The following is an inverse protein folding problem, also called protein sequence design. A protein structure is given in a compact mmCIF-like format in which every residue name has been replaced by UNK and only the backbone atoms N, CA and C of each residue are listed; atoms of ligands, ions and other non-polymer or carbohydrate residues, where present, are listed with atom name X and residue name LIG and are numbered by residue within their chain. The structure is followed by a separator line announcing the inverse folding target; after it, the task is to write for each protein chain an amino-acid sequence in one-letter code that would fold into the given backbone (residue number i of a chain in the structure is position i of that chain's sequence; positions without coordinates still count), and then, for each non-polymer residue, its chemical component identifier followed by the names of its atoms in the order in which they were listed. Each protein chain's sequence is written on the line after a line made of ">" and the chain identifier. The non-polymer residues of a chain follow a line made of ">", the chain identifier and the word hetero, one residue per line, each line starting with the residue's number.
data_IF_254206616507
#
_entry.id   IF_254206616507
#
_cell.length_a   1.000
_cell.length_b   1.000
_cell.length_c   1.000
_cell.angle_alpha   90.00
_cell.angle_beta   90.00
_cell.angle_gamma   90.00
#
_symmetry.space_group_name_H-M   'P 1'
#
loop_
_entity.id
_entity.type
_entity.pdbx_description
1 polymer ?
#
# COMPACT_ATOMS: atom_id res chain seq x y z
N UNK A 1 17.50 -26.03 13.13
CA UNK A 1 18.10 -25.46 11.95
C UNK A 1 17.36 -25.75 10.96
N UNK A 2 16.73 -24.62 10.19
CA UNK A 2 15.83 -24.75 9.04
C UNK A 2 16.35 -24.54 7.67
N UNK A 3 16.73 -24.93 6.69
CA UNK A 3 17.19 -24.50 5.41
C UNK A 3 16.47 -24.78 4.27
N UNK A 4 16.51 -23.70 3.22
CA UNK A 4 15.70 -23.99 2.00
C UNK A 4 16.47 -23.07 0.95
N UNK A 5 15.98 -22.92 -0.01
CA UNK A 5 16.81 -22.91 -1.05
C UNK A 5 16.31 -21.30 -1.03
N UNK A 6 15.23 -20.87 -1.29
CA UNK A 6 14.78 -19.23 -0.47
C UNK A 6 14.10 -19.13 0.52
N UNK A 7 14.94 -18.18 1.55
CA UNK A 7 13.98 -17.44 2.27
C UNK A 7 13.21 -16.02 2.17
N UNK A 8 11.91 -15.85 2.28
CA UNK A 8 11.68 -14.55 1.92
C UNK A 8 11.40 -13.84 3.80
N UNK A 9 11.52 -12.55 3.87
CA UNK A 9 11.40 -11.73 5.40
C UNK A 9 10.14 -11.19 4.74
N UNK A 10 9.04 -10.98 5.91
CA UNK A 10 7.96 -10.83 5.81
C UNK A 10 6.75 -10.94 5.16
N UNK A 11 5.81 -11.25 6.05
CA UNK A 11 4.51 -12.08 5.96
C UNK A 11 3.12 -11.07 5.23
N UNK A 12 3.20 -9.82 4.83
CA UNK A 12 2.47 -8.94 4.47
C UNK A 12 2.34 -9.72 3.08
N UNK A 13 1.70 -9.20 1.89
CA UNK A 13 0.78 -9.08 1.00
C UNK A 13 1.57 -10.03 0.15
N UNK A 14 2.89 -8.98 -0.23
CA UNK A 14 3.81 -8.69 -1.35
C UNK A 14 4.89 -10.35 -0.67
N UNK A 15 5.24 -10.37 0.13
CA UNK A 15 6.01 -11.38 0.39
C UNK A 15 5.42 -12.73 0.34
N UNK A 16 3.73 -12.59 0.53
CA UNK A 16 3.12 -14.10 0.63
C UNK A 16 2.31 -14.42 -1.58
N UNK A 17 2.64 -13.17 -1.96
CA UNK A 17 2.27 -12.98 -3.35
C UNK A 17 3.69 -13.94 -4.09
N UNK A 18 4.44 -13.40 -3.29
CA UNK A 18 6.58 -13.87 -3.99
C UNK A 18 6.35 -15.26 -4.03
N UNK A 19 6.01 -15.59 -2.50
CA UNK A 19 5.92 -16.97 -1.59
C UNK A 19 5.38 -17.94 -2.91
N UNK A 20 4.30 -17.86 -3.15
CA UNK A 20 3.01 -18.71 -3.83
C UNK A 20 3.58 -19.03 -4.84
N UNK A 21 4.04 -17.53 -5.79
CA UNK A 21 4.17 -17.23 -6.93
C UNK A 21 5.38 -18.15 -7.54
N UNK A 22 6.75 -18.27 -6.31
CA UNK A 22 7.72 -19.02 -6.71
C UNK A 22 7.35 -20.41 -6.65
N UNK A 23 6.27 -21.04 -5.52
CA UNK A 23 6.15 -22.43 -5.09
C UNK A 23 5.27 -22.93 -6.51
N UNK A 24 4.64 -22.03 -7.34
CA UNK A 24 3.62 -22.78 -8.27
C UNK A 24 4.75 -22.71 -9.74
N UNK A 25 5.94 -21.82 -10.17
CA UNK A 25 7.24 -22.12 -10.75
C UNK A 25 8.16 -23.06 -10.51
N UNK A 26 8.58 -23.13 -9.23
CA UNK A 26 9.58 -23.96 -9.15
C UNK A 26 8.75 -24.69 -7.66
N UNK A 27 8.79 -25.77 -7.89
CA UNK A 27 8.00 -26.56 -7.33
C UNK A 27 8.98 -27.80 -6.56
N UNK A 28 9.90 -27.70 -7.05
CA UNK A 28 10.99 -28.85 -6.69
C UNK A 28 11.61 -27.71 -5.58
N UNK A 29 11.70 -26.57 -5.51
CA UNK A 29 12.53 -25.57 -4.65
C UNK A 29 12.36 -25.16 -3.17
N UNK A 30 12.76 -25.61 -2.40
CA UNK A 30 11.88 -25.41 -0.91
C UNK A 30 12.34 -24.03 -0.63
N UNK A 31 11.12 -23.16 0.02
CA UNK A 31 10.97 -22.26 0.26
C UNK A 31 10.54 -21.98 2.43
N UNK A 32 11.14 -20.78 2.67
CA UNK A 32 10.55 -20.42 3.92
C UNK A 32 10.25 -18.82 4.06
N UNK A 33 9.23 -18.53 4.87
CA UNK A 33 8.65 -17.31 4.81
C UNK A 33 8.84 -17.19 6.31
N UNK A 34 9.72 -16.06 6.73
CA UNK A 34 9.89 -15.14 8.13
C UNK A 34 8.85 -13.97 8.09
N UNK A 35 7.75 -13.99 9.68
CA UNK A 35 7.15 -13.03 9.95
C UNK A 35 7.54 -12.51 11.08
N UNK A 36 7.99 -11.66 11.69
CA UNK A 36 8.09 -11.55 12.98
C UNK A 36 7.00 -11.03 13.87
N UNK A 37 5.79 -10.85 13.84
CA UNK A 37 4.32 -10.79 14.13
C UNK A 37 4.39 -12.71 14.70
N UNK A 38 2.94 -12.94 15.58
CA UNK A 38 2.65 -13.96 15.40
C UNK A 38 1.86 -14.47 14.36
N UNK A 39 1.30 -13.79 13.37
CA UNK A 39 0.44 -13.99 12.45
C UNK A 39 0.87 -12.94 11.50
N UNK A 40 0.39 -13.82 9.86
CA UNK A 40 1.07 -12.39 8.70
C UNK A 40 -0.10 -11.54 8.69
N UNK A 41 0.26 -10.71 7.96
CA UNK A 41 -0.39 -9.08 7.26
C UNK A 41 -1.36 -8.31 8.40
N UNK A 42 -0.41 -8.33 9.60
CA UNK A 42 -0.17 -7.51 10.78
C UNK A 42 -0.41 -5.90 10.62
N UNK A 43 0.57 -5.52 9.43
CA UNK A 43 0.88 -4.18 8.99
C UNK A 43 0.20 -4.08 7.99
N UNK A 44 0.65 -3.40 6.99
CA UNK A 44 0.27 -2.08 5.88
C UNK A 44 -0.88 -3.19 5.21
N UNK A 45 -0.87 -4.52 5.10
CA UNK A 45 -1.94 -5.36 4.34
C UNK A 45 -2.99 -5.73 5.22
N UNK A 46 -3.41 -5.50 6.47
CA UNK A 46 -4.58 -5.27 7.42
C UNK A 46 -4.54 -3.99 8.05
N UNK A 47 -3.96 -2.62 7.43
CA UNK A 47 -4.52 -1.37 7.61
C UNK A 47 -4.66 -0.82 6.59
N UNK A 48 -4.93 -1.06 5.54
CA UNK A 48 -5.62 -0.25 4.40
C UNK A 48 -7.08 0.02 3.59
N UNK A 49 -7.74 0.43 2.96
CA UNK A 49 -9.04 0.94 2.72
C UNK A 49 -9.77 -0.09 1.98
N UNK A 50 -8.91 -1.16 1.50
CA UNK A 50 -9.49 -2.16 0.56
C UNK A 50 -9.58 -1.98 -0.56
N UNK A 51 -9.21 -0.73 -1.47
CA UNK A 51 -9.68 -0.89 -2.95
C UNK A 51 -8.77 -1.32 -3.61
N UNK A 52 -9.65 -2.09 -4.64
CA UNK A 52 -9.28 -2.54 -5.92
C UNK A 52 -8.91 -1.44 -6.90
N UNK A 53 -7.81 -1.14 -7.09
CA UNK A 53 -7.32 -0.11 -7.86
C UNK A 53 -7.22 -0.20 -9.31
N UNK A 54 -7.79 0.84 -9.69
CA UNK A 54 -7.56 0.80 -11.64
C UNK A 54 -6.36 0.92 -12.26
N UNK A 55 -5.74 1.98 -12.14
CA UNK A 55 -4.61 2.58 -12.43
C UNK A 55 -4.61 4.03 -13.34
N UNK A 56 -5.60 4.58 -12.82
CA UNK A 56 -6.14 5.84 -13.64
C UNK A 56 -5.08 6.84 -13.01
N UNK A 57 -4.55 6.86 -12.09
CA UNK A 57 -3.78 8.26 -11.44
C UNK A 57 -2.49 8.07 -12.31
N UNK A 58 -1.89 6.78 -12.16
CA UNK A 58 -0.39 6.70 -12.77
C UNK A 58 -0.20 6.94 -13.92
N UNK A 59 1.02 7.79 -13.96
CA UNK A 59 2.02 7.65 -15.31
C UNK A 59 2.24 6.85 -16.76
N UNK A 60 1.08 6.48 -17.05
CA UNK A 60 1.47 5.60 -18.35
C UNK A 60 3.06 5.14 -18.58
N UNK A 61 3.16 3.72 -18.76
CA UNK A 61 4.31 2.91 -18.91
C UNK A 61 5.15 2.90 -17.29
N UNK A 62 4.87 3.53 -16.32
CA UNK A 62 5.64 3.48 -15.12
C UNK A 62 4.67 2.32 -15.05
N UNK A 63 6.00 1.77 -13.89
CA UNK A 63 5.77 -0.15 -13.23
C UNK A 63 4.54 0.16 -12.43
N UNK A 64 4.24 1.21 -11.81
CA UNK A 64 3.17 1.20 -10.89
C UNK A 64 1.57 1.27 -12.03
N UNK A 65 1.68 1.91 -12.93
CA UNK A 65 0.24 1.50 -13.66
C UNK A 65 0.57 0.40 -14.31
N UNK A 66 1.20 -0.29 -15.03
CA UNK A 66 1.70 -1.95 -15.53
C UNK A 66 1.40 -2.84 -14.46
N UNK A 67 1.82 -2.58 -13.50
CA UNK A 67 1.67 -3.58 -12.48
C UNK A 67 0.22 -3.33 -11.65
N UNK A 68 -0.41 -2.19 -11.52
CA UNK A 68 -1.58 -2.09 -10.91
C UNK A 68 -2.82 -2.44 -12.08
N UNK A 69 -2.67 -2.38 -13.33
CA UNK A 69 -3.74 -3.04 -14.26
C UNK A 69 -3.51 -5.12 -14.22
N UNK A 70 -2.10 -5.19 -14.46
CA UNK A 70 -2.02 -6.61 -14.53
C UNK A 70 -2.61 -7.13 -13.35
N UNK A 71 -1.79 -6.62 -12.21
CA UNK A 71 -2.15 -7.28 -10.85
C UNK A 71 -3.88 -6.98 -10.04
N UNK A 72 -4.14 -6.41 -11.06
CA UNK A 72 -5.95 -5.87 -10.63
C UNK A 72 -6.58 -6.97 -11.11
N UNK A 73 -6.00 -7.55 -12.50
CA UNK A 73 -7.06 -8.92 -13.61
C UNK A 73 -6.19 -10.23 -12.73
N UNK A 74 -5.26 -10.55 -12.03
CA UNK A 74 -4.74 -11.24 -11.32
C UNK A 74 -5.27 -11.26 -10.31
N UNK A 75 -5.43 -10.27 -9.34
CA UNK A 75 -6.14 -10.61 -7.99
C UNK A 75 -7.86 -10.88 -8.03
N UNK A 76 -8.55 -10.17 -9.31
CA UNK A 76 -10.09 -10.75 -9.86
C UNK A 76 -10.13 -12.10 -9.93
N UNK A 77 -9.45 -12.86 -10.88
CA UNK A 77 -9.04 -14.19 -10.85
C UNK A 77 -9.00 -14.71 -9.73
N UNK A 78 -7.61 -14.35 -8.64
CA UNK A 78 -7.60 -15.06 -7.39
C UNK A 78 -8.90 -15.21 -6.88
N UNK A 79 -9.51 -13.72 -6.54
CA UNK A 79 -10.12 -14.01 -5.55
C UNK A 79 -11.84 -14.66 -5.67
N UNK A 80 -11.86 -14.91 -7.50
CA UNK A 80 -12.91 -15.53 -8.19
C UNK A 80 -12.64 -17.18 -7.87
N UNK A 81 -11.18 -17.79 -7.97
CA UNK A 81 -10.84 -18.93 -7.99
C UNK A 81 -10.96 -19.28 -6.69
N UNK A 82 -10.50 -18.62 -5.58
CA UNK A 82 -10.20 -18.83 -4.27
C UNK A 82 -11.64 -18.62 -3.15
N UNK A 83 -12.62 -18.30 -3.67
CA UNK A 83 -14.22 -17.65 -3.56
C UNK A 83 -13.68 -16.38 -2.14
N UNK A 84 -13.53 -15.23 -2.23
CA UNK A 84 -12.82 -14.32 -1.94
C UNK A 84 -13.75 -13.69 -2.03
N UNK A 85 -14.68 -12.86 -1.50
CA UNK A 85 -15.75 -11.94 -1.66
C UNK A 85 -14.80 -10.47 -2.15
N UNK A 86 -15.59 -10.09 -3.53
CA UNK A 86 -14.88 -8.51 -3.68
C UNK A 86 -16.23 -7.97 -4.46
N UNK A 87 -16.32 -7.19 -4.47
CA UNK A 87 -17.25 -5.73 -5.26
C UNK A 87 -16.81 -5.00 -6.58
N UNK A 88 -17.34 -4.82 -7.57
CA UNK A 88 -16.53 -3.90 -8.04
C UNK A 88 -17.84 -2.90 -8.63
N UNK A 89 -17.63 -1.54 -6.85
CA UNK A 89 -18.55 -0.77 -6.98
C UNK A 89 -18.39 0.48 -7.44
N UNK A 90 -17.40 0.20 -8.66
CA UNK A 90 -17.23 2.05 -9.32
C UNK A 90 -16.49 2.80 -8.13
N UNK A 91 -16.07 3.83 -9.01
CA UNK A 91 -15.80 4.94 -8.29
C UNK A 91 -15.99 6.08 -9.05
N UNK A 92 -15.74 7.43 -8.70
CA UNK A 92 -16.03 8.35 -9.14
C UNK A 92 -14.92 9.48 -8.42
N UNK A 93 -14.37 10.54 -9.30
CA UNK A 93 -13.52 11.38 -8.97
C UNK A 93 -13.34 12.53 -9.39
N UNK A 94 -14.31 13.36 -8.64
CA UNK A 94 -15.04 15.04 -8.40
C UNK A 94 -14.08 15.81 -8.52
N UNK A 95 -14.64 16.71 -9.48
CA UNK A 95 -14.08 18.34 -9.43
C UNK A 95 -14.89 19.31 -8.94
N UNK A 96 -14.70 20.10 -7.74
CA UNK A 96 -15.07 20.51 -7.23
C UNK A 96 -15.47 21.86 -7.32
N UNK A 97 -14.45 22.54 -7.89
CA UNK A 97 -14.01 23.94 -8.44
C UNK A 97 -13.34 23.59 -10.29
N UNK A 98 -13.67 25.07 -10.79
CA UNK A 98 -13.08 24.96 -12.09
C UNK A 98 -11.91 24.89 -12.41
N UNK A 99 -10.64 25.35 -10.96
CA UNK A 99 -9.79 25.16 -11.26
C UNK A 99 -9.25 23.61 -10.91
N UNK A 100 -9.60 22.95 -10.73
CA UNK A 100 -9.56 21.31 -10.47
C UNK A 100 -9.66 20.60 -11.97
N UNK A 101 -10.19 21.31 -12.81
CA UNK A 101 -10.94 20.34 -14.22
C UNK A 101 -9.40 20.54 -15.07
N UNK A 102 -8.59 20.93 -14.73
CA UNK A 102 -7.27 21.00 -15.93
C UNK A 102 -6.58 19.52 -15.16
N UNK A 103 -6.21 19.46 -13.91
CA UNK A 103 -5.99 18.29 -12.90
C UNK A 103 -6.75 16.74 -13.45
N UNK A 104 -8.01 17.34 -13.70
CA UNK A 104 -9.39 16.28 -13.71
C UNK A 104 -9.16 15.53 -15.81
N UNK A 105 -8.54 16.66 -15.97
CA UNK A 105 -8.29 15.89 -17.88
C UNK A 105 -7.12 15.41 -17.92
N UNK A 106 -6.13 15.74 -16.91
CA UNK A 106 -5.07 15.22 -16.99
C UNK A 106 -5.19 13.39 -16.64
N UNK A 107 -5.81 13.35 -15.66
CA UNK A 107 -6.42 12.24 -15.01
C UNK A 107 -7.11 11.52 -16.27
N UNK A 108 -8.12 12.11 -16.49
CA UNK A 108 -8.85 10.77 -17.76
C UNK A 108 -7.61 10.49 -18.87
N UNK A 109 -7.17 11.89 -19.48
CA UNK A 109 -5.62 11.36 -20.46
C UNK A 109 -5.31 10.25 -20.33
N UNK A 110 -4.45 10.10 -18.56
CA UNK A 110 -4.00 8.98 -18.13
C UNK A 110 -4.54 7.68 -18.26
N UNK A 111 -5.78 7.76 -17.41
CA UNK A 111 -6.34 6.37 -17.47
C UNK A 111 -6.92 5.60 -19.05
N UNK A 112 -6.94 6.68 -19.70
CA UNK A 112 -7.22 6.07 -21.37
C UNK A 112 -5.63 5.24 -21.85
N UNK A 113 -4.87 6.12 -21.42
CA UNK A 113 -3.02 5.72 -21.88
C UNK A 113 -3.10 4.34 -21.03
N UNK A 114 -3.25 4.50 -19.85
CA UNK A 114 -3.39 2.74 -19.19
C UNK A 114 -4.05 1.98 -19.52
N UNK A 115 -5.18 1.87 -20.30
CA UNK A 115 -6.20 0.66 -20.80
C UNK A 115 -7.42 0.88 -19.54
N UNK A 116 -7.72 1.80 -19.01
CA UNK A 116 -8.50 1.96 -18.32
C UNK A 116 -10.03 2.46 -18.47
N UNK A 117 -11.12 1.92 -18.18
CA UNK A 117 -12.32 2.01 -18.40
C UNK A 117 -12.74 2.85 -17.69
N UNK A 118 -12.80 4.46 -18.36
CA UNK A 118 -13.09 5.20 -17.69
C UNK A 118 -14.02 6.56 -18.62
N UNK A 119 -14.90 7.09 -17.68
CA UNK A 119 -15.19 8.45 -18.54
C UNK A 119 -15.98 9.28 -17.93
N UNK A 120 -16.12 10.53 -18.98
CA UNK A 120 -15.74 12.12 -18.21
C UNK A 120 -17.37 12.10 -17.93
N UNK A 121 -17.78 12.79 -17.13
CA UNK A 121 -19.29 12.78 -16.51
C UNK A 121 -19.31 14.37 -15.96
N UNK A 122 -20.66 14.63 -16.89
CA UNK A 122 -20.98 16.22 -16.34
C UNK A 122 -22.09 16.04 -14.46
N UNK A 123 -22.08 17.18 -14.18
CA UNK A 123 -22.64 17.32 -12.70
C UNK A 123 -24.00 16.62 -12.92
N UNK A 124 -25.09 16.14 -13.92
CA UNK A 124 -26.05 15.99 -14.27
C UNK A 124 -25.73 14.24 -13.66
N UNK A 125 -25.09 13.91 -14.67
CA UNK A 125 -24.75 12.44 -14.58
C UNK A 125 -23.63 11.93 -13.22
N UNK A 126 -22.80 12.98 -12.52
CA UNK A 126 -22.42 12.61 -11.33
C UNK A 126 -23.75 12.15 -10.14
N UNK A 127 -23.97 13.41 -10.29
CA UNK A 127 -25.61 12.95 -9.39
C UNK A 127 -26.30 12.09 -9.36
N UNK A 128 -26.57 11.31 -10.16
CA UNK A 128 -27.41 10.11 -10.71
C UNK A 128 -26.52 9.15 -10.21
N UNK A 129 -25.39 9.09 -10.37
CA UNK A 129 -24.34 7.84 -9.76
C UNK A 129 -24.22 8.10 -7.88
N UNK A 130 -23.63 9.48 -7.45
CA UNK A 130 -23.66 10.50 -6.18
C UNK A 130 -24.71 11.27 -5.95
N UNK A 131 -25.86 11.11 -5.49
CA UNK A 131 -27.11 12.46 -5.43
C UNK A 131 -25.97 13.16 -4.57
N UNK A 132 -25.37 12.64 -3.14
CA UNK A 132 -24.92 13.82 -2.04
C UNK A 132 -23.40 14.60 -2.60
N UNK A 133 -23.14 14.08 -3.58
CA UNK A 133 -21.89 14.76 -3.83
C UNK A 133 -21.98 16.05 -4.51
N UNK A 134 -20.76 16.93 -4.04
CA UNK A 134 -21.22 18.56 -4.80
C UNK A 134 -19.73 18.51 -5.64
N UNK A 135 -20.31 18.21 -6.79
CA UNK A 135 -19.26 18.49 -7.98
C UNK A 135 -19.80 18.92 -9.55
N UNK A 136 -18.31 19.94 -9.92
CA UNK A 136 -19.20 20.86 -11.27
C UNK A 136 -18.42 19.56 -12.34
N UNK A 137 -18.37 18.91 -12.10
CA UNK A 137 -17.99 17.74 -13.40
C UNK A 137 -17.01 16.48 -12.47
N UNK A 138 -16.78 15.43 -13.25
CA UNK A 138 -16.11 13.94 -12.58
C UNK A 138 -15.77 13.20 -13.76
N UNK A 139 -15.11 12.15 -13.34
CA UNK A 139 -14.33 10.90 -14.00
C UNK A 139 -15.15 9.74 -13.42
N UNK A 140 -16.13 9.03 -14.05
CA UNK A 140 -16.20 7.70 -13.55
C UNK A 140 -15.77 6.79 -14.16
N UNK A 141 -15.26 5.89 -12.90
CA UNK A 141 -14.46 4.62 -13.07
C UNK A 141 -15.31 3.42 -13.22
N UNK A 142 -16.16 2.56 -13.66
CA UNK A 142 -17.13 1.64 -13.25
C UNK A 142 -16.12 0.25 -13.05
N UNK A 143 -14.77 0.15 -13.09
CA UNK A 143 -13.94 -0.76 -12.82
C UNK A 143 -13.67 -1.26 -11.73
N UNK A 144 -13.25 0.35 -10.64
CA UNK A 144 -12.87 0.01 -9.21
C UNK A 144 -13.45 -0.25 -8.25
N UNK A 145 -12.95 -1.20 -7.60
CA UNK A 145 -13.82 -2.00 -6.42
C UNK A 145 -13.29 -2.24 -5.30
N UNK A 146 -13.43 -3.04 -4.59
CA UNK A 146 -13.18 -3.53 -3.38
C UNK A 146 -12.98 -4.98 -2.41
N UNK A 147 -12.03 -4.95 -1.68
CA UNK A 147 -11.46 -6.47 -1.54
C UNK A 147 -10.97 -6.66 0.44
N UNK A 148 -11.25 -7.38 0.76
CA UNK A 148 -10.38 -7.67 1.85
C UNK A 148 -9.66 -8.16 1.71
N UNK A 149 -7.96 -7.73 1.84
CA UNK A 149 -6.70 -8.24 1.56
C UNK A 149 -6.32 -9.13 2.68
N UNK A 150 -6.80 -8.81 3.87
CA UNK A 150 -6.77 -9.43 4.92
C UNK A 150 -7.17 -11.43 4.54
N UNK A 151 -8.05 -11.44 3.51
CA UNK A 151 -8.92 -12.68 3.28
C UNK A 151 -7.82 -13.14 2.24
N UNK A 152 -7.68 -12.36 1.17
CA UNK A 152 -6.15 -12.74 0.21
C UNK A 152 -5.16 -13.25 0.63
N UNK A 153 -4.71 -12.89 1.62
CA UNK A 153 -3.41 -13.08 2.30
C UNK A 153 -3.94 -14.73 3.40
N UNK A 154 -4.92 -14.71 3.85
CA UNK A 154 -5.47 -16.04 4.35
C UNK A 154 -5.17 -17.42 3.48
N UNK A 155 -5.47 -17.26 2.18
CA UNK A 155 -6.14 -17.66 0.85
C UNK A 155 -4.59 -18.02 0.89
N UNK A 156 -3.63 -17.24 0.11
CA UNK A 156 -2.20 -17.35 0.05
C UNK A 156 -1.57 -17.97 1.16
N UNK A 157 -1.62 -17.83 2.48
CA UNK A 157 -0.98 -18.28 2.86
C UNK A 157 -1.67 -19.80 3.36
N UNK A 158 -2.42 -20.58 2.79
CA UNK A 158 -3.19 -21.62 2.67
C UNK A 158 -2.07 -22.37 1.04
N UNK A 159 -2.01 -21.99 0.05
CA UNK A 159 -2.07 -22.07 -0.84
C UNK A 159 -0.29 -22.49 -0.67
N UNK A 160 0.37 -21.62 -0.18
CA UNK A 160 2.22 -21.91 -0.15
C UNK A 160 2.10 -23.41 0.90
N UNK A 161 1.14 -23.54 1.92
CA UNK A 161 0.89 -24.49 2.87
C UNK A 161 1.38 -25.71 1.98
N UNK A 162 0.07 -25.45 0.97
CA UNK A 162 -0.61 -26.86 -0.03
C UNK A 162 1.03 -26.82 -0.81
N UNK A 163 1.60 -26.39 -1.51
CA UNK A 163 3.26 -26.55 -1.94
C UNK A 163 3.91 -27.02 -1.25
N UNK A 164 3.88 -27.42 0.04
CA UNK A 164 4.97 -27.66 0.72
C UNK A 164 6.11 -26.79 1.26
N UNK A 165 5.36 -25.19 1.04
CA UNK A 165 6.51 -24.86 1.69
C UNK A 165 6.17 -24.28 3.37
N UNK A 166 6.93 -23.48 3.72
CA UNK A 166 6.91 -22.82 5.77
C UNK A 166 6.78 -21.42 5.80
N UNK A 167 5.90 -21.24 6.46
CA UNK A 167 5.51 -19.93 7.07
C UNK A 167 5.81 -19.65 8.43
N UNK A 168 6.95 -18.92 8.72
CA UNK A 168 7.01 -18.93 10.48
C UNK A 168 6.81 -18.17 10.85
N UNK A 169 5.65 -17.81 11.80
CA UNK A 169 5.52 -16.47 12.25
C UNK A 169 6.13 -16.71 14.02
N UNK A 170 6.08 -15.33 14.77
CA UNK A 170 7.17 -15.23 15.50
C UNK A 170 8.62 -14.93 15.34
N UNK A 171 8.94 -14.67 14.02
CA UNK A 171 10.61 -14.80 13.82
C UNK A 171 10.86 -13.83 13.21
N UNK A 172 11.58 -12.62 14.15
CA UNK A 172 11.87 -11.77 14.06
C UNK A 172 13.29 -11.56 13.53
N UNK A 173 13.95 -11.29 11.89
CA UNK A 173 15.18 -11.31 11.83
C UNK A 173 15.91 -10.40 12.57
N UNK A 174 16.93 -10.56 12.99
CA UNK A 174 18.09 -10.08 13.93
C UNK A 174 19.30 -9.56 13.14
N UNK A 175 19.93 -10.38 12.66
CA UNK A 175 21.44 -10.24 11.62
C UNK A 175 21.15 -11.47 10.42
N UNK A 176 21.74 -10.84 9.57
CA UNK A 176 22.04 -11.47 7.89
C UNK A 176 24.05 -11.68 8.00
N UNK A 177 24.08 -12.74 8.19
CA UNK A 177 25.42 -13.37 7.59
C UNK A 177 25.17 -13.70 6.24
N UNK A 178 26.40 -13.51 5.42
CA UNK A 178 26.26 -13.59 3.69
C UNK A 178 27.72 -14.48 3.65
N UNK A 179 27.50 -15.72 3.02
CA UNK A 179 28.76 -16.43 2.23
C UNK A 179 28.46 -16.11 1.32
N UNK A 180 29.49 -17.00 0.25
CA UNK A 180 29.26 -17.25 -1.23
C UNK A 180 28.23 -17.91 -1.39
N UNK A 181 27.84 -19.04 -0.69
CA UNK A 181 27.13 -19.99 -1.15
C UNK A 181 25.71 -20.19 -0.11
N UNK A 182 25.65 -19.12 0.64
CA UNK A 182 24.83 -19.66 1.78
C UNK A 182 24.30 -18.12 2.39
N UNK A 183 23.19 -17.90 2.90
CA UNK A 183 22.84 -17.04 3.31
C UNK A 183 22.29 -17.29 5.02
N UNK A 184 22.43 -16.77 6.54
CA UNK A 184 22.17 -17.25 7.53
C UNK A 184 21.97 -16.29 7.78
N UNK A 185 20.27 -16.43 8.38
CA UNK A 185 19.49 -15.69 9.03
C UNK A 185 19.08 -15.48 10.59
N UNK A 186 20.06 -14.89 11.39
CA UNK A 186 20.05 -14.86 13.22
C UNK A 186 18.49 -14.64 13.32
N UNK A 187 17.17 -15.37 13.42
CA UNK A 187 16.44 -14.83 14.44
C UNK A 187 15.93 -15.21 15.62
N UNK A 188 14.81 -14.47 16.33
CA UNK A 188 14.22 -14.65 17.39
C UNK A 188 13.84 -16.61 17.95
N UNK A 189 14.03 -16.85 17.11
CA UNK A 189 13.58 -18.28 17.28
C UNK A 189 15.01 -19.65 16.74
N UNK A 190 16.11 -18.96 16.43
CA UNK A 190 17.10 -19.53 16.04
C UNK A 190 17.58 -19.12 14.39
N UNK A 191 18.56 -20.07 14.03
CA UNK A 191 18.84 -19.61 12.70
C UNK A 191 18.40 -20.54 11.54
N UNK A 192 17.92 -19.39 10.55
CA UNK A 192 17.41 -19.90 9.43
C UNK A 192 18.41 -19.31 8.05
N UNK A 193 18.80 -20.79 7.31
CA UNK A 193 19.55 -20.67 6.21
C UNK A 193 18.76 -21.12 4.73
N UNK A 194 19.88 -20.25 3.85
CA UNK A 194 18.60 -20.09 2.56
C UNK A 194 20.23 -19.83 1.71
N UNK A 195 19.70 -20.15 0.38
CA UNK A 195 20.78 -19.82 -0.99
C UNK A 195 20.28 -18.02 -1.43
N UNK A 196 19.52 -18.07 -1.37
CA UNK A 196 18.57 -17.01 -1.44
C UNK A 196 17.48 -16.13 -0.65
N UNK A 197 17.74 -14.65 -0.78
CA UNK A 197 16.74 -14.02 0.41
C UNK A 197 15.89 -12.47 -0.89
N UNK A 198 14.65 -12.88 -0.43
CA UNK A 198 13.95 -12.22 -0.56
C UNK A 198 13.18 -11.29 0.76
N UNK A 199 13.42 -9.75 0.23
CA UNK A 199 13.41 -8.90 2.05
C UNK A 199 11.64 -8.62 1.08
N UNK A 200 10.64 -8.29 2.10
CA UNK A 200 9.90 -7.92 1.90
C UNK A 200 9.12 -7.20 3.13
N UNK A 201 10.29 -6.75 3.99
CA UNK A 201 9.55 -6.51 5.05
C UNK A 201 9.08 -5.26 5.12
N UNK A 202 8.51 -4.77 4.06
CA UNK A 202 7.73 -3.25 3.92
C UNK A 202 8.37 -2.36 4.89
N UNK A 203 7.70 -1.70 5.93
CA UNK A 203 8.20 -0.96 6.67
C UNK A 203 9.35 -0.66 7.23
N UNK A 204 10.28 -1.51 7.02
CA UNK A 204 11.76 -2.32 8.14
C UNK A 204 12.37 -2.84 6.92
N UNK A 205 12.26 -2.58 5.57
CA UNK A 205 12.95 -2.69 4.23
C UNK A 205 14.46 -2.06 4.20
N UNK A 206 14.23 -0.99 4.28
CA UNK A 206 15.68 -0.34 4.85
C UNK A 206 16.33 -0.89 5.94
N UNK A 207 15.77 -1.33 6.96
CA UNK A 207 16.44 -2.21 8.06
C UNK A 207 16.97 -3.16 7.52
N UNK A 208 16.27 -4.10 7.53
CA UNK A 208 16.30 -6.10 6.74
C UNK A 208 17.78 -5.38 5.59
N UNK A 209 17.40 -4.33 4.72
CA UNK A 209 18.84 -4.31 4.07
C UNK A 209 19.78 -4.18 4.40
N UNK A 210 19.26 -3.24 5.66
CA UNK A 210 20.87 -2.36 6.30
C UNK A 210 21.72 -3.14 6.75
N UNK A 211 20.90 -4.75 7.49
CA UNK A 211 21.51 -5.91 8.10
C UNK A 211 22.34 -6.61 7.22
N UNK A 212 22.79 -6.61 5.43
CA UNK A 212 23.60 -7.19 4.59
C UNK A 212 24.37 -5.81 4.06
N UNK A 213 25.53 -6.41 3.30
CA UNK A 213 26.18 -5.51 2.96
C UNK A 213 26.03 -4.49 2.34
N UNK A 214 24.92 -4.17 1.77
CA UNK A 214 24.49 -3.71 0.62
C UNK A 214 24.15 -2.22 1.45
N UNK A 215 24.57 -0.91 1.21
CA UNK A 215 24.58 0.20 1.48
C UNK A 215 23.40 0.84 0.78
N UNK A 216 22.76 1.41 1.49
CA UNK A 216 21.31 2.24 0.95
C UNK A 216 20.74 3.48 1.29
N UNK A 217 20.95 4.20 -0.09
CA UNK A 217 20.68 6.03 -0.12
C UNK A 217 19.51 6.29 0.22
N UNK A 218 18.66 5.76 0.65
CA UNK A 218 17.34 5.80 1.21
C UNK A 218 17.02 5.63 2.24
N UNK A 219 16.06 6.17 3.37
CA UNK A 219 15.28 5.53 4.20
C UNK A 219 13.81 5.58 4.11
N UNK A 220 12.56 4.24 4.99
CA UNK A 220 11.64 4.32 4.51
C UNK A 220 11.13 5.24 6.35
N UNK A 221 10.34 6.04 5.42
CA UNK A 221 9.91 7.51 6.95
C UNK A 221 8.30 6.66 6.39
N UNK A 222 7.56 6.44 8.02
CA UNK A 222 6.51 6.51 8.06
C UNK A 222 5.68 6.81 7.94
N UNK A 223 4.54 7.37 7.01
CA UNK A 223 3.05 8.88 7.29
C UNK A 223 2.21 7.66 7.62
N UNK A 224 1.64 7.74 8.72
CA UNK A 224 0.32 7.51 9.52
C UNK A 224 -1.03 8.24 8.47
N UNK A 225 -1.83 7.48 7.75
CA UNK A 225 -2.93 7.87 7.42
C UNK A 225 -4.41 7.77 8.54
N UNK A 226 -5.28 9.04 8.77
CA UNK A 226 -5.63 8.79 10.17
C UNK A 226 -7.42 8.59 9.08
N UNK A 227 -8.14 7.42 9.56
CA UNK A 227 -9.57 7.90 9.31
C UNK A 227 -10.55 7.83 10.07
N UNK A 228 -11.79 7.91 9.74
CA UNK A 228 -13.17 7.84 10.27
C UNK A 228 -14.40 6.95 9.94
N UNK A 229 -14.81 6.27 10.25
CA UNK A 229 -16.06 5.70 10.16
C UNK A 229 -17.03 6.60 9.75
N UNK A 230 -18.40 6.51 9.20
CA UNK A 230 -19.26 6.74 8.76
C UNK A 230 -20.08 6.44 9.72
N UNK A 231 -21.36 7.10 10.31
CA UNK A 231 -21.77 6.00 10.97
C UNK A 231 -23.16 5.21 10.46
N UNK A 232 -23.50 4.29 10.31
CA UNK A 232 -24.71 3.65 9.87
C UNK A 232 -25.52 4.06 9.04
N UNK A 233 -25.89 5.15 9.82
CA UNK A 233 -27.12 6.01 9.01
C UNK A 233 -27.10 7.30 8.13
N UNK A 234 -25.94 7.30 7.59
CA UNK A 234 -25.58 8.20 6.97
C UNK A 234 -24.29 7.33 5.79
N UNK A 235 -24.27 5.93 5.54
CA UNK A 235 -23.40 5.61 4.75
C UNK A 235 -24.10 5.15 3.64
N UNK A 236 -25.38 5.72 3.45
CA UNK A 236 -26.03 6.11 2.24
C UNK A 236 -25.68 7.23 1.31
N UNK A 237 -24.82 7.94 1.68
CA UNK A 237 -24.03 9.37 1.50
C UNK A 237 -22.95 8.92 0.43
N UNK A 238 -22.94 7.84 0.40
CA UNK A 238 -21.72 7.17 -0.63
C UNK A 238 -22.24 5.82 -1.69
N UNK A 239 -22.35 5.89 -2.53
CA UNK A 239 -22.47 4.66 -3.37
C UNK A 239 -21.83 3.93 -4.07
N UNK A 240 -20.65 4.61 -4.24
CA UNK A 240 -19.32 4.17 -5.19
C UNK A 240 -17.99 4.24 -4.10
N UNK A 241 -17.18 4.46 -4.92
CA UNK A 241 -15.93 5.17 -3.87
C UNK A 241 -15.47 7.05 -4.76
N UNK A 242 -16.24 7.78 -3.77
CA UNK A 242 -16.20 8.81 -3.90
C UNK A 242 -14.27 9.82 -3.72
N UNK A 243 -13.73 10.20 -4.46
CA UNK A 243 -12.29 10.41 -4.73
C UNK A 243 -12.25 12.19 -4.90
N UNK A 244 -11.82 13.02 -4.54
CA UNK A 244 -10.96 14.39 -5.31
C UNK A 244 -10.62 14.38 -6.09
N UNK A 245 -10.08 15.22 -7.19
CA UNK A 245 -9.08 15.59 -7.81
C UNK A 245 -7.72 15.77 -6.96
N UNK A 246 -6.80 14.96 -7.38
CA UNK A 246 -5.42 15.38 -6.72
C UNK A 246 -5.12 16.86 -6.75
N UNK A 247 -4.57 17.68 -5.58
CA UNK A 247 -3.57 18.50 -5.56
C UNK A 247 -2.29 18.19 -5.98
N UNK A 248 -1.91 18.64 -7.53
CA UNK A 248 -0.30 18.47 -7.40
C UNK A 248 0.47 19.12 -6.61
N UNK A 249 0.56 19.68 -6.39
CA UNK A 249 1.43 20.33 -5.09
C UNK A 249 1.49 19.53 -4.02
N UNK A 250 0.35 18.21 -3.43
CA UNK A 250 0.42 17.47 -2.47
C UNK A 250 0.55 16.22 -3.01
N UNK A 251 1.52 15.79 -2.22
CA UNK A 251 2.40 13.89 -2.71
C UNK A 251 1.10 13.20 -2.39
N UNK A 252 -0.07 13.32 -1.55
CA UNK A 252 -0.48 11.97 -1.09
C UNK A 252 -1.91 12.28 -1.32
N UNK A 253 -3.02 11.54 -1.51
CA UNK A 253 -4.38 11.73 -2.05
C UNK A 253 -4.77 12.54 -0.84
N UNK A 254 -5.98 13.37 -1.18
CA UNK A 254 -6.37 14.35 -0.27
C UNK A 254 -8.06 13.41 0.46
N UNK A 255 -8.00 13.61 1.59
CA UNK A 255 -9.28 12.84 1.95
C UNK A 255 -10.33 12.25 1.48
N UNK A 256 -10.46 11.05 1.29
CA UNK A 256 -11.86 10.39 0.04
C UNK A 256 -13.11 9.76 0.82
N UNK A 257 -13.95 9.10 0.16
CA UNK A 257 -15.00 8.51 0.87
C UNK A 257 -15.06 6.69 0.39
N UNK A 258 -14.87 6.25 1.11
CA UNK A 258 -14.58 4.12 0.50
C UNK A 258 -15.42 3.57 1.08
N UNK A 259 -16.00 2.46 0.38
CA UNK A 259 -16.92 1.43 0.85
C UNK A 259 -16.49 0.73 1.41
N UNK A 260 -16.34 -0.40 2.16
CA UNK A 260 -15.87 -1.29 3.02
C UNK A 260 -16.54 -2.76 2.77
N UNK A 261 -15.69 -3.80 2.36
CA UNK A 261 -16.59 -4.74 1.48
C UNK A 261 -17.51 -5.82 2.66
N UNK A 262 -17.01 -5.68 3.99
CA UNK A 262 -17.97 -6.36 4.48
C UNK A 262 -19.18 -5.36 5.26
N UNK A 263 -19.24 -4.49 4.75
CA UNK A 263 -20.40 -3.40 5.12
C UNK A 263 -19.60 -1.43 5.91
N UNK A 264 -20.37 -0.83 5.74
CA UNK A 264 -19.95 0.32 6.41
C UNK A 264 -19.05 1.47 5.14
N UNK A 265 -18.30 2.42 5.91
CA UNK A 265 -18.16 3.75 5.03
C UNK A 265 -17.06 4.46 5.47
N UNK A 266 -16.20 4.17 5.11
CA UNK A 266 -14.64 4.70 5.37
C UNK A 266 -14.24 6.12 4.88
N UNK A 267 -13.81 7.13 5.62
CA UNK A 267 -13.88 8.50 5.05
C UNK A 267 -12.04 8.78 5.59
N UNK A 268 -11.26 9.29 4.71
CA UNK A 268 -9.93 9.45 5.09
C UNK A 268 -9.12 9.27 3.83
N UNK A 269 -7.92 8.93 4.13
CA UNK A 269 -6.61 9.19 5.49
C UNK A 269 -6.62 10.70 4.97
N UNK A 270 -5.73 11.46 6.03
CA UNK A 270 -5.09 12.56 6.21
C UNK A 270 -3.50 11.39 5.76
N UNK A 271 -2.67 12.37 5.97
CA UNK A 271 -0.98 12.09 5.77
C UNK A 271 -0.44 12.71 6.56
N UNK A 272 -0.05 12.53 8.40
CA UNK A 272 1.02 12.93 8.99
C UNK A 272 2.22 11.99 9.50
N UNK A 273 3.29 12.66 9.42
CA UNK A 273 4.43 11.99 10.31
C UNK A 273 3.98 10.97 11.43
N UNK A 274 4.33 9.82 11.17
CA UNK A 274 4.39 9.07 12.26
C UNK A 274 5.40 9.11 13.53
N UNK A 275 5.20 8.77 14.54
CA UNK A 275 6.27 8.86 15.73
C UNK A 275 6.86 7.68 15.76
N UNK A 276 6.27 6.36 14.99
CA UNK A 276 7.18 4.58 15.15
C UNK A 276 6.76 4.44 13.63
N UNK A 277 7.77 3.48 13.07
CA UNK A 277 7.51 2.56 12.03
C UNK A 277 5.79 1.98 11.91
N UNK A 278 5.48 1.53 13.30
CA UNK A 278 4.65 0.62 13.68
C UNK A 278 3.27 1.92 14.55
N UNK A 279 3.06 3.21 14.01
CA UNK A 279 2.77 4.41 14.63
C UNK A 279 1.32 4.37 14.36
N UNK A 280 0.18 3.15 14.62
CA UNK A 280 -1.19 3.13 14.46
C UNK A 280 -2.14 4.03 15.73
N UNK A 281 -1.14 4.40 16.26
CA UNK A 281 -2.10 5.02 17.58
C UNK A 281 -1.30 6.68 17.04
N UNK A 282 -1.81 7.77 17.84
CA UNK A 282 -1.15 9.18 18.03
C UNK A 282 -0.36 9.12 19.40
N UNK A 283 -0.33 8.18 20.21
CA UNK A 283 0.36 7.86 21.69
C UNK A 283 1.35 7.29 20.84
N UNK A 284 1.62 6.42 19.86
CA UNK A 284 2.88 5.37 19.64
C UNK A 284 3.94 5.52 19.34
N UNK A 285 5.24 5.99 19.82
CA UNK A 285 6.97 6.80 19.84
C UNK A 285 7.51 5.40 20.46
N UNK A 286 8.10 5.63 19.31
CA UNK A 286 9.36 5.02 19.38
C UNK A 286 10.75 6.06 19.21
N UNK A 287 11.22 6.44 20.53
CA UNK A 287 12.21 7.77 20.19
C UNK A 287 13.36 7.38 19.26
N UNK A 288 14.37 5.90 19.57
CA UNK A 288 15.10 5.52 18.83
C UNK A 288 14.92 5.61 17.23
N UNK A 289 13.57 5.51 16.56
CA UNK A 289 13.22 5.16 15.23
C UNK A 289 12.78 6.99 14.55
N UNK A 290 12.47 7.76 15.84
CA UNK A 290 11.68 9.11 15.34
C UNK A 290 13.12 9.79 15.25
N UNK A 291 13.92 9.92 16.51
CA UNK A 291 15.51 10.32 16.23
C UNK A 291 15.78 10.03 14.67
N UNK A 292 16.20 9.09 14.16
CA UNK A 292 16.99 8.47 13.20
C UNK A 292 15.96 9.08 12.14
N UNK A 293 14.79 9.44 12.19
CA UNK A 293 13.84 9.83 10.80
C UNK A 293 14.56 11.16 10.79
N UNK A 294 14.18 12.04 11.81
CA UNK A 294 14.73 13.27 11.82
C UNK A 294 16.01 13.82 12.00
N UNK A 295 17.34 12.76 11.96
CA UNK A 295 18.52 12.97 11.54
C UNK A 295 18.85 12.48 9.79
N UNK A 296 17.76 11.89 9.20
CA UNK A 296 18.10 11.25 7.62
C UNK A 296 18.14 13.04 7.31
N UNK A 297 18.61 13.18 6.39
CA UNK A 297 19.57 14.24 5.78
C UNK A 297 17.90 14.18 4.54
N UNK A 298 17.80 13.19 3.65
CA UNK A 298 16.49 13.42 2.85
C UNK A 298 15.41 13.65 3.53
N UNK A 299 14.85 13.34 4.46
CA UNK A 299 13.48 13.80 5.70
C UNK A 299 13.82 15.33 5.78
N UNK A 300 15.03 16.02 6.28
CA UNK A 300 15.09 17.63 6.55
C UNK A 300 15.30 17.95 5.38
N UNK A 301 15.65 17.38 4.20
CA UNK A 301 15.03 18.31 2.91
C UNK A 301 13.50 18.32 2.21
N UNK A 302 13.45 16.90 2.91
CA UNK A 302 11.53 17.10 2.75
C UNK A 302 10.58 17.74 3.29
N UNK A 303 10.85 17.50 4.71
CA UNK A 303 10.45 18.33 6.01
C UNK A 303 10.32 20.15 5.36
N UNK A 304 11.47 20.33 4.82
CA UNK A 304 11.83 21.87 4.45
C UNK A 304 10.94 22.60 3.48
N UNK A 305 11.07 21.22 2.27
CA UNK A 305 10.15 21.46 1.10
C UNK A 305 8.68 21.49 0.91
N UNK A 306 8.21 20.58 2.25
CA UNK A 306 6.88 20.87 2.62
C UNK A 306 6.13 20.69 3.99
N UNK A 307 7.21 21.68 4.62
CA UNK A 307 6.93 22.12 5.88
C UNK A 307 5.12 22.52 6.69
N UNK A 308 4.89 23.55 5.51
CA UNK A 308 3.19 24.41 5.62
C UNK A 308 2.11 23.13 5.57
N UNK A 309 2.38 22.16 4.49
CA UNK A 309 1.81 21.55 3.97
C UNK A 309 1.38 20.40 5.47
N UNK A 310 3.06 19.75 5.87
CA UNK A 310 2.95 19.12 6.66
C UNK A 310 2.03 19.84 7.88
N UNK A 311 2.29 20.92 8.73
CA UNK A 311 2.01 21.48 9.29
C UNK A 311 -0.05 21.39 9.00
N UNK A 312 -0.42 21.66 7.63
CA UNK A 312 -2.15 21.60 7.79
C UNK A 312 -1.91 20.33 7.74
N UNK A 313 -1.64 19.37 7.52
CA UNK A 313 -2.11 17.96 7.69
C UNK A 313 -2.03 17.53 9.36
N UNK A 314 -1.01 18.23 9.94
CA UNK A 314 -0.96 17.82 11.44
C UNK A 314 -2.48 18.67 12.02
N UNK A 315 -2.43 19.92 11.78
CA UNK A 315 -3.71 20.59 12.02
C UNK A 315 -4.86 19.98 12.22
N UNK A 316 -5.18 19.14 10.38
CA UNK A 316 -5.99 18.45 10.27
C UNK A 316 -6.60 17.22 11.09
N UNK A 317 -5.25 16.76 11.73
CA UNK A 317 -5.23 15.31 12.76
C UNK A 317 -6.02 15.72 14.04
N UNK A 318 -5.21 16.86 14.53
CA UNK A 318 -5.44 17.44 15.77
C UNK A 318 -6.86 17.89 16.12
N UNK A 319 -7.73 18.31 14.87
CA UNK A 319 -8.71 19.27 14.51
C UNK A 319 -10.12 18.89 13.87
N UNK A 320 -10.77 18.15 14.51
CA UNK A 320 -12.07 16.84 13.65
C UNK A 320 -12.41 18.30 13.10
N UNK A 321 -12.93 19.35 13.05
CA UNK A 321 -13.89 19.63 11.92
C UNK A 321 -13.23 20.84 10.97
N UNK A 322 -11.82 20.76 11.13
CA UNK A 322 -10.42 20.80 9.74
C UNK A 322 -10.84 19.81 8.91
N UNK A 323 -10.39 18.48 9.68
CA UNK A 323 -10.88 17.43 8.40
C UNK A 323 -12.17 17.13 8.20
N UNK A 324 -13.28 17.17 8.44
CA UNK A 324 -14.74 17.58 8.73
C UNK A 324 -14.77 18.30 7.22
N UNK A 325 -14.55 19.79 7.91
CA UNK A 325 -14.40 20.31 6.27
C UNK A 325 -13.69 20.03 5.14
N UNK A 326 -12.71 18.94 5.24
CA UNK A 326 -12.16 18.71 3.71
C UNK A 326 -13.32 17.66 3.10
N UNK A 327 -14.11 16.82 3.92
CA UNK A 327 -14.98 15.87 3.55
C UNK A 327 -16.44 16.82 2.43
N UNK A 328 -16.71 17.95 3.49
CA UNK A 328 -17.88 18.30 2.75
C UNK A 328 -17.57 19.25 1.98
N UNK A 329 -16.28 19.19 0.92
CA UNK A 329 -16.26 19.86 -0.25
C UNK A 329 -16.75 18.76 -1.05
N UNK A 330 -16.55 17.54 -0.77
CA UNK A 330 -17.03 16.22 -1.40
C UNK A 330 -18.35 16.41 -1.06
N UNK A 331 -18.66 15.83 0.37
CA UNK A 331 -19.81 15.47 0.34
C UNK A 331 -20.71 16.51 1.57
N UNK A 332 -21.42 17.76 1.51
CA UNK A 332 -21.27 18.40 2.29
C UNK A 332 -22.58 18.21 3.54
N UNK A 333 -23.06 17.41 3.26
CA UNK A 333 -24.22 16.95 4.30
C UNK A 333 -23.62 15.96 5.32
N UNK A 334 -21.92 15.71 5.21
CA UNK A 334 -21.34 14.64 6.42
C UNK A 334 -21.20 15.77 7.74
N UNK A 335 -21.03 15.57 9.19
CA UNK A 335 -20.95 16.68 9.97
C UNK A 335 -19.60 15.71 11.20
N UNK A 336 -19.48 16.76 11.71
CA UNK A 336 -18.63 15.92 13.23
C UNK A 336 -19.21 15.03 13.61
N UNK A 337 -20.34 14.47 14.17
CA UNK A 337 -20.98 13.99 14.54
C UNK A 337 -21.36 12.21 13.80
N UNK A 338 -21.14 12.26 12.67
CA UNK A 338 -21.65 11.60 11.66
C UNK A 338 -20.18 10.61 11.76
N UNK A 339 -19.16 10.98 12.58
CA UNK A 339 -17.69 10.09 12.10
C UNK A 339 -17.36 9.72 13.49
N UNK A 340 -16.90 8.84 13.48
CA UNK A 340 -16.65 7.56 14.20
C UNK A 340 -14.99 7.33 14.15
N UNK A 341 -14.08 7.53 14.84
CA UNK A 341 -12.47 6.94 14.77
C UNK A 341 -12.39 5.47 14.35
N UNK A 342 -11.67 5.69 13.32
CA UNK A 342 -11.38 4.73 12.75
C UNK A 342 -9.72 4.17 12.92
N UNK A 343 -9.60 2.59 12.90
CA UNK A 343 -8.25 2.64 12.93
C UNK A 343 -7.18 3.14 11.81
N UNK A 344 -5.97 3.81 12.14
CA UNK A 344 -5.16 4.08 11.26
C UNK A 344 -4.44 3.54 10.35
N UNK A 345 -3.79 3.65 9.49
CA UNK A 345 -2.89 3.08 8.08
C UNK A 345 -1.73 3.19 8.35
N UNK A 346 -0.37 2.98 8.60
CA UNK A 346 0.95 3.25 8.23
C UNK A 346 1.65 2.93 7.08
N UNK A 347 2.19 4.41 6.17
CA UNK A 347 2.26 3.74 4.88
C UNK A 347 3.76 3.93 4.96
N UNK A 348 4.37 3.47 4.33
CA UNK A 348 6.17 2.98 4.39
C UNK A 348 6.76 3.71 2.78
N UNK A 349 7.20 5.17 3.22
CA UNK A 349 7.63 6.03 2.17
C UNK A 349 8.98 5.95 1.88
N UNK A 350 9.52 5.91 1.22
CA UNK A 350 10.70 5.47 0.84
C UNK A 350 10.84 6.92 0.51
N UNK A 351 11.99 7.71 1.06
CA UNK A 351 12.87 8.47 1.00
C UNK A 351 14.56 8.73 0.69
N UNK A 352 14.63 9.56 -0.46
CA UNK A 352 16.06 9.13 -0.88
C UNK A 352 16.72 10.89 -0.03
N UNK A 353 18.51 10.63 -0.30
CA UNK A 353 19.21 11.24 0.55
C UNK A 353 18.49 12.51 0.26
N UNK A 354 18.47 13.18 -1.13
CA UNK A 354 18.54 14.21 -1.76
C UNK A 354 16.64 15.15 -0.92
N UNK A 355 15.84 14.17 -0.54
CA UNK A 355 14.84 14.24 -0.18
C UNK A 355 13.58 14.42 -0.97
N UNK A 356 13.60 13.38 -2.35
CA UNK A 356 12.87 12.78 -2.80
C UNK A 356 12.08 11.94 -2.83
N UNK A 357 10.49 11.62 -2.65
CA UNK A 357 10.00 10.85 -2.93
C UNK A 357 10.46 9.53 -4.12
N UNK A 358 10.19 8.39 -3.23
CA UNK A 358 10.19 7.24 -4.41
C UNK A 358 9.06 7.35 -4.61
N UNK A 359 8.64 7.33 -5.54
CA UNK A 359 6.82 7.18 -6.30
C UNK A 359 7.02 5.94 -7.00
N UNK A 360 7.81 5.38 -7.62
CA UNK A 360 7.48 3.85 -8.34
C UNK A 360 8.40 2.83 -7.01
N UNK A 361 7.34 1.67 -7.91
CA UNK A 361 8.57 0.53 -7.41
C UNK A 361 9.77 0.22 -7.45
N UNK A 362 10.85 0.14 -6.67
CA UNK A 362 12.32 -0.11 -6.44
C UNK A 362 12.36 -1.46 -5.46
N UNK A 363 13.25 -2.21 -6.48
CA UNK A 363 13.83 -3.03 -6.16
C UNK A 363 15.74 -3.38 -6.69
N UNK A 364 16.21 -3.77 -5.07
CA UNK A 364 17.54 -3.67 -5.21
C UNK A 364 18.32 -5.11 -5.08
N UNK A 365 19.35 -4.94 -5.53
CA UNK A 365 19.55 -6.58 -5.92
C UNK A 365 21.01 -6.48 -6.02
N UNK A 366 21.33 -8.16 -5.49
CA UNK A 366 23.03 -8.64 -5.30
C UNK A 366 22.27 -9.95 -6.56
N UNK A 367 23.69 -10.63 -6.30
CA UNK A 367 23.61 -12.36 -6.79
C UNK A 367 22.76 -13.14 -5.55
N UNK A 368 22.51 -12.67 -4.34
CA UNK A 368 22.04 -13.52 -3.77
C UNK A 368 20.68 -13.17 -3.11
N UNK A 369 20.24 -11.46 -3.43
CA UNK A 369 19.58 -10.83 -2.27
C UNK A 369 18.67 -10.13 -3.14
N UNK A 370 17.50 -9.83 -3.41
CA UNK A 370 16.06 -9.24 -3.75
C UNK A 370 15.71 -8.52 -2.84
N UNK A 371 16.20 -7.05 -2.47
CA UNK A 371 15.48 -6.42 -2.12
C UNK A 371 13.89 -5.22 -2.10
N UNK A 372 13.04 -5.78 -1.74
CA UNK A 372 11.82 -5.03 -2.20
C UNK A 372 11.85 -3.61 -1.34
N UNK A 373 12.63 -2.49 -1.77
CA UNK A 373 12.71 -1.47 -1.29
C UNK A 373 11.65 -0.35 -1.24
N UNK A 374 10.84 -0.25 -1.63
CA UNK A 374 9.28 0.07 -1.95
C UNK A 374 8.66 -0.32 -2.75
N UNK A 375 7.45 -0.60 -2.32
CA UNK A 375 6.04 -0.93 -3.03
C UNK A 375 5.11 -0.12 -2.27
N UNK A 376 5.03 0.89 -3.22
CA UNK A 376 3.75 2.17 -2.71
C UNK A 376 2.55 1.77 -3.49
N UNK A 377 1.18 2.28 -2.54
CA UNK A 377 -0.07 2.31 -2.94
C UNK A 377 -0.01 2.50 -4.63
N UNK A 378 -0.38 1.22 -5.97
CA UNK A 378 -1.58 0.46 -5.02
C UNK A 378 -0.65 -0.83 -5.05
N UNK A 379 0.47 -1.28 -4.23
CA UNK A 379 0.85 -2.78 -3.93
C UNK A 379 -0.13 -3.82 -3.65
N UNK A 380 -1.05 -3.52 -2.87
CA UNK A 380 -1.45 -4.70 -2.58
C UNK A 380 -2.29 -5.49 -3.76
N UNK A 381 -3.49 -4.25 -4.68
CA UNK A 381 -3.93 -4.50 -5.92
C UNK A 381 -3.06 -4.96 -6.92
N UNK A 382 -1.58 -4.78 -6.64
CA UNK A 382 -0.79 -5.13 -7.74
C UNK A 382 0.04 -6.47 -7.17
N UNK A 383 -0.41 -6.69 -5.82
CA UNK A 383 0.88 -7.78 -5.37
C UNK A 383 0.81 -9.50 -6.20
N UNK A 384 -0.14 -9.85 -6.64
CA UNK A 384 0.19 -10.98 -7.05
C UNK A 384 1.06 -10.97 -7.81
N UNK A 385 0.88 -9.79 -9.39
CA UNK A 385 1.78 -9.61 -10.56
C UNK A 385 3.35 -9.25 -10.25
N UNK A 386 3.32 -8.11 -9.03
CA UNK A 386 4.79 -8.52 -8.40
C UNK A 386 5.66 -9.44 -7.85
N UNK A 387 4.51 -10.20 -7.28
CA UNK A 387 5.28 -11.57 -6.93
C UNK A 387 5.69 -12.38 -8.01
N UNK A 388 4.84 -12.30 -9.00
CA UNK A 388 5.51 -13.30 -10.66
C UNK A 388 6.93 -12.36 -10.85
N UNK A 389 6.74 -11.28 -10.55
CA UNK A 389 7.85 -10.55 -11.54
C UNK A 389 9.24 -10.42 -10.35
N UNK A 390 8.97 -10.77 -9.10
CA UNK A 390 9.81 -11.04 -8.30
C UNK A 390 10.38 -12.48 -8.56
N UNK A 391 9.49 -13.28 -8.50
CA UNK A 391 9.96 -14.92 -8.83
C UNK A 391 10.56 -15.14 -10.13
N UNK A 392 10.15 -14.60 -10.64
CA UNK A 392 10.87 -14.35 -12.54
C UNK A 392 12.56 -14.22 -12.31
N UNK A 393 12.12 -12.94 -11.87
CA UNK A 393 13.55 -12.03 -11.45
C UNK A 393 14.82 -13.10 -10.56
N UNK A 394 14.22 -14.05 -9.66
CA UNK A 394 15.10 -15.31 -8.42
C UNK A 394 15.04 -15.74 -9.52
N UNK A 395 14.63 -16.50 -10.48
CA UNK A 395 14.78 -17.81 -11.35
C UNK A 395 15.58 -18.00 -12.58
N UNK A 396 16.13 -16.65 -12.83
CA UNK A 396 17.16 -16.06 -13.54
C UNK A 396 18.71 -16.52 -12.77
N UNK A 397 18.33 -16.52 -11.43
CA UNK A 397 19.85 -16.87 -10.65
C UNK A 397 19.82 -18.43 -10.27
N UNK A 398 19.14 -19.38 -10.64
CA UNK A 398 18.51 -20.59 -10.35
C UNK A 398 19.29 -21.31 -11.96
N UNK A 399 20.84 -21.04 -12.24
CA UNK A 399 21.13 -21.67 -13.53
C UNK A 399 22.11 -22.91 -12.67
#
# INVERSE_FOLDING_TARGET
>A
MSKASVVIVGGGIVGLATAWQWGRSHPNESLILLEKEDSIAKHQTGHNSGVLHSGIYYKPGSMKAINCRQGKKLMEEFCREEEITYEICGKVIVATREEEIPALEQIFSRGQANGVNCEKIDQSRLKELEPHVNGISGIHVPEAGIVDYSEVCVKLQKKIQEQGNQIICSAKVLNIHQSNSEIILETTIGEVRGNYLVNCAGLYSDKVMGLTSQKTEMQIVPFRGEYYYVKPEKEYLCKNLIYPVPDPAFPFLGVHFTRMIHGGLECGPNAVLAFAREGYKRSDLNFSEFLETLKFTGFQKLALKYWQMGMGEMWRSWYKPAFVKALQRLVPEITAEDLIVAPAGVRAQAVTKDGSLVDDFLVDETENILNICNAPSPAATASLNIGRLVSEKLATRFV
#
